data_IF_063533298403
#
_entry.id   IF_063533298403
#
_cell.length_a   1.000
_cell.length_b   1.000
_cell.length_c   1.000
_cell.angle_alpha   90.00
_cell.angle_beta   90.00
_cell.angle_gamma   90.00
#
_symmetry.space_group_name_H-M   'P 1'
#
loop_
_entity.id
_entity.type
_entity.pdbx_description
1 polymer ?
#
# COMPACT_ATOMS: atom_id res chain seq x y z
N UNK A 1 -52.90 -2.53 -8.95
CA UNK A 1 -52.09 -0.91 -8.99
C UNK A 1 -50.66 -1.07 -9.09
N UNK A 2 -50.23 -0.44 -10.51
CA UNK A 2 -48.87 -0.31 -10.87
C UNK A 2 -49.00 1.08 -11.42
N UNK A 3 -48.73 2.07 -10.16
CA UNK A 3 -49.11 3.58 -10.63
C UNK A 3 -47.60 4.17 -11.49
N UNK A 4 -47.98 4.38 -12.74
CA UNK A 4 -47.17 5.06 -13.59
C UNK A 4 -46.25 5.77 -13.01
N UNK A 5 -45.15 5.40 -13.03
CA UNK A 5 -43.78 6.09 -12.48
C UNK A 5 -43.63 7.00 -13.69
N UNK A 6 -44.06 8.53 -13.31
CA UNK A 6 -43.86 9.32 -14.02
C UNK A 6 -42.02 9.44 -14.55
N UNK A 7 -41.56 9.77 -15.81
CA UNK A 7 -40.69 10.00 -16.04
C UNK A 7 -39.57 10.87 -15.48
N UNK A 8 -39.74 11.58 -15.13
CA UNK A 8 -38.96 12.50 -14.15
C UNK A 8 -38.76 11.59 -13.10
N UNK A 9 -39.62 10.95 -12.05
CA UNK A 9 -39.08 10.02 -10.92
C UNK A 9 -38.25 8.53 -11.73
N UNK A 10 -38.46 8.36 -12.86
CA UNK A 10 -37.85 6.87 -13.36
C UNK A 10 -36.06 7.96 -13.39
N UNK A 11 -35.95 9.03 -13.95
CA UNK A 11 -34.97 9.79 -13.64
C UNK A 11 -34.34 10.16 -12.66
N UNK A 12 -34.98 10.58 -11.17
CA UNK A 12 -34.13 10.49 -10.11
C UNK A 12 -33.84 9.44 -9.61
N UNK A 13 -34.52 8.74 -9.79
CA UNK A 13 -34.21 7.06 -9.33
C UNK A 13 -32.48 6.19 -10.20
N UNK A 14 -32.64 6.57 -11.31
CA UNK A 14 -31.31 6.12 -12.27
C UNK A 14 -30.40 7.02 -11.50
N UNK A 15 -30.68 8.53 -11.66
CA UNK A 15 -29.62 9.12 -11.17
C UNK A 15 -28.87 8.91 -9.28
N UNK A 16 -29.86 8.77 -8.47
CA UNK A 16 -29.68 8.18 -7.37
C UNK A 16 -29.08 6.82 -7.31
N UNK A 17 -29.28 5.62 -7.89
CA UNK A 17 -29.00 4.63 -8.40
C UNK A 17 -27.09 5.17 -8.63
N UNK A 18 -27.16 5.66 -9.62
CA UNK A 18 -25.57 5.86 -10.12
C UNK A 18 -24.68 6.76 -8.77
N UNK A 19 -24.96 7.39 -8.18
CA UNK A 19 -24.87 8.20 -7.07
C UNK A 19 -24.57 7.19 -6.21
N UNK A 20 -25.13 5.92 -5.65
CA UNK A 20 -25.04 5.07 -5.08
C UNK A 20 -23.41 4.07 -5.29
N UNK A 21 -23.62 3.76 -6.50
CA UNK A 21 -22.82 3.12 -7.14
C UNK A 21 -21.31 3.78 -7.00
N UNK A 22 -21.04 4.50 -6.84
CA UNK A 22 -19.61 5.49 -7.23
C UNK A 22 -19.38 5.96 -5.69
N UNK A 23 -19.91 5.42 -4.51
CA UNK A 23 -19.63 5.51 -3.42
C UNK A 23 -18.68 4.26 -2.60
N UNK A 24 -18.34 3.13 -3.22
CA UNK A 24 -17.40 2.01 -3.10
C UNK A 24 -16.32 1.87 -3.57
N UNK A 25 -15.18 3.19 -3.41
CA UNK A 25 -13.72 2.61 -3.83
C UNK A 25 -13.37 2.08 -2.20
N UNK A 26 -13.69 1.10 -1.81
CA UNK A 26 -12.33 0.34 -0.93
C UNK A 26 -11.46 1.08 -1.25
N UNK A 27 -10.58 1.59 -0.61
CA UNK A 27 -8.49 1.99 -0.58
C UNK A 27 -8.11 0.92 -0.77
N UNK A 28 -7.77 0.67 -1.97
CA UNK A 28 -7.23 -0.58 -2.64
C UNK A 28 -5.80 -0.51 -2.07
N UNK A 29 -5.30 -2.43 -1.56
CA UNK A 29 -4.15 -2.16 -0.95
C UNK A 29 -2.96 -1.39 -1.72
N UNK A 30 -1.74 -0.59 -1.45
CA UNK A 30 -0.82 -0.17 -2.20
C UNK A 30 -0.48 -1.19 -2.53
N UNK A 31 0.12 -1.46 -4.05
CA UNK A 31 0.99 -2.47 -5.15
C UNK A 31 1.88 -2.82 -4.24
N UNK A 32 1.89 -4.21 -3.83
CA UNK A 32 2.97 -4.84 -3.46
C UNK A 32 3.99 -5.61 -4.19
N UNK A 33 4.90 -5.84 -3.63
CA UNK A 33 6.45 -6.28 -4.73
C UNK A 33 6.53 -7.50 -4.66
N UNK A 34 6.08 -8.66 -5.83
CA UNK A 34 6.85 -9.93 -5.92
C UNK A 34 8.15 -10.34 -6.60
N UNK A 35 8.86 -9.08 -7.22
CA UNK A 35 10.01 -8.92 -8.09
C UNK A 35 11.06 -8.50 -7.35
N UNK A 36 12.01 -8.85 -7.07
CA UNK A 36 13.57 -8.01 -6.53
C UNK A 36 13.79 -6.71 -7.95
N UNK A 37 13.65 -5.60 -7.03
CA UNK A 37 13.59 -4.64 -8.05
C UNK A 37 15.23 -3.45 -7.21
N UNK A 38 15.92 -2.71 -8.27
CA UNK A 38 17.05 -1.45 -7.79
C UNK A 38 16.49 -0.75 -8.86
N UNK A 39 15.81 0.52 -8.02
CA UNK A 39 15.46 1.71 -8.71
C UNK A 39 15.56 3.09 -7.70
N UNK A 40 16.25 3.99 -8.32
CA UNK A 40 16.37 4.88 -7.98
C UNK A 40 17.17 4.96 -6.63
N UNK A 41 18.57 4.09 -7.31
CA UNK A 41 19.41 3.81 -5.68
C UNK A 41 19.67 5.32 -4.95
N UNK A 42 20.22 6.62 -5.42
CA UNK A 42 20.78 8.19 -5.54
C UNK A 42 19.41 8.76 -5.49
N UNK A 43 18.54 8.27 -4.93
CA UNK A 43 17.30 9.22 -4.57
C UNK A 43 16.49 8.89 -3.27
N UNK A 44 15.52 9.78 -2.38
CA UNK A 44 14.88 9.70 -1.73
C UNK A 44 13.76 8.22 -2.12
N UNK A 45 13.81 8.01 -3.24
CA UNK A 45 12.77 7.53 -3.70
C UNK A 45 13.47 6.27 -3.90
N UNK A 46 14.57 5.03 -3.54
CA UNK A 46 14.70 3.92 -3.66
C UNK A 46 13.86 2.84 -3.29
N UNK A 47 13.69 2.01 -4.85
CA UNK A 47 13.39 0.49 -4.74
C UNK A 47 14.11 -0.14 -4.99
N UNK A 48 14.60 -0.96 -3.14
CA UNK A 48 15.36 -2.03 -3.42
C UNK A 48 14.30 -3.47 -2.69
N UNK A 49 15.32 -4.25 -3.38
CA UNK A 49 14.41 -5.84 -2.93
C UNK A 49 13.15 -5.57 -3.25
N UNK A 50 12.25 -5.91 -2.12
CA UNK A 50 10.97 -6.34 -2.44
C UNK A 50 10.26 -5.14 -1.14
N UNK A 51 11.04 -5.30 0.06
CA UNK A 51 10.50 -4.84 1.27
C UNK A 51 11.21 -2.83 1.31
N UNK A 52 12.56 -2.63 0.71
CA UNK A 52 13.07 -1.68 1.11
C UNK A 52 12.43 0.03 0.28
N UNK A 53 12.06 0.58 0.68
CA UNK A 53 11.33 2.27 0.48
C UNK A 53 10.39 2.58 0.77
N UNK A 54 10.02 4.16 0.85
CA UNK A 54 8.36 4.42 1.27
C UNK A 54 7.58 3.93 0.33
N UNK A 55 6.36 3.74 1.34
CA UNK A 55 4.85 3.01 0.24
C UNK A 55 5.42 1.80 -0.69
N UNK A 56 6.67 0.78 -0.32
CA UNK A 56 7.11 -0.07 -0.83
C UNK A 56 7.43 -1.22 0.12
N UNK A 57 6.76 -2.06 -0.41
CA UNK A 57 6.43 -3.50 0.53
C UNK A 57 6.37 -4.51 -0.47
N UNK A 58 6.58 -5.72 0.29
CA UNK A 58 6.37 -7.24 -0.58
C UNK A 58 4.80 -7.62 -0.52
N UNK A 59 4.99 -8.81 -1.34
CA UNK A 59 3.43 -9.06 -0.79
C UNK A 59 3.81 -9.95 0.49
N UNK A 60 2.50 -10.65 0.55
CA UNK A 60 2.45 -11.43 1.58
C UNK A 60 3.18 -13.05 1.58
N UNK A 61 4.11 -13.77 2.11
CA UNK A 61 4.40 -14.80 1.73
C UNK A 61 5.73 -14.79 1.07
N UNK A 62 6.47 -13.50 0.28
CA UNK A 62 7.46 -13.52 -0.28
C UNK A 62 8.38 -13.19 0.39
N UNK A 63 10.02 -14.29 0.06
CA UNK A 63 11.13 -13.89 0.52
C UNK A 63 12.03 -12.67 0.23
N UNK A 64 12.28 -12.28 1.30
CA UNK A 64 13.57 -11.14 1.01
C UNK A 64 14.22 -11.39 -0.23
N UNK A 65 15.32 -10.78 -1.04
CA UNK A 65 15.99 -10.57 -2.09
C UNK A 65 17.08 -11.28 -1.56
N UNK A 66 17.51 -10.48 -0.30
CA UNK A 66 18.89 -10.55 0.70
C UNK A 66 18.88 -10.14 1.78
N UNK A 67 19.87 -10.69 2.55
CA UNK A 67 19.69 -9.84 4.25
C UNK A 67 19.51 -7.93 4.41
N UNK A 68 19.94 -7.10 3.67
CA UNK A 68 19.51 -6.12 3.46
C UNK A 68 17.90 -6.03 3.38
N UNK A 69 17.29 -6.60 2.37
CA UNK A 69 15.71 -6.63 2.01
C UNK A 69 15.02 -7.50 3.56
N UNK A 70 15.48 -8.79 4.10
CA UNK A 70 14.80 -9.13 4.96
C UNK A 70 14.92 -8.05 6.64
N UNK A 71 15.89 -6.93 6.74
CA UNK A 71 15.97 -5.96 7.61
C UNK A 71 15.13 -4.94 7.27
N UNK A 72 14.46 -4.87 5.95
CA UNK A 72 13.29 -3.72 5.68
C UNK A 72 12.30 -4.43 5.94
N UNK A 73 11.83 -5.87 5.54
CA UNK A 73 10.77 -6.27 6.19
C UNK A 73 10.02 -6.37 7.59
N UNK A 74 11.21 -6.58 8.27
CA UNK A 74 11.41 -6.80 9.85
C UNK A 74 11.38 -4.97 10.06
N UNK A 75 11.79 -4.37 9.72
CA UNK A 75 11.49 -2.50 9.87
C UNK A 75 9.45 -2.41 9.59
N UNK A 76 9.46 -2.54 8.45
CA UNK A 76 8.32 -2.40 7.63
C UNK A 76 6.75 -3.16 9.03
N UNK A 77 7.22 -3.95 9.31
CA UNK A 77 6.51 -4.84 10.41
C UNK A 77 6.63 -4.26 11.67
N UNK A 78 8.23 -3.68 12.01
CA UNK A 78 7.87 -2.78 12.81
C UNK A 78 7.11 -1.18 13.33
N UNK A 79 7.19 -0.83 11.66
CA UNK A 79 6.31 0.39 11.64
C UNK A 79 4.88 0.11 11.63
N UNK A 80 4.73 -0.71 10.85
CA UNK A 80 2.96 -0.67 11.09
C UNK A 80 2.48 -1.45 12.53
N UNK A 81 3.22 -2.11 13.38
CA UNK A 81 2.64 -2.75 14.46
C UNK A 81 2.88 -0.88 15.40
N UNK A 82 3.97 -0.31 15.02
CA UNK A 82 4.10 0.53 16.13
C UNK A 82 3.44 2.42 15.55
N UNK A 83 3.23 2.33 14.16
CA UNK A 83 2.79 3.30 13.84
C UNK A 83 3.94 5.02 13.38
N UNK A 84 4.86 4.42 13.89
CA UNK A 84 5.98 5.37 13.39
C UNK A 84 6.57 5.16 11.61
N UNK A 85 6.42 5.94 11.17
CA UNK A 85 6.70 6.29 9.66
C UNK A 85 8.18 6.74 9.54
N UNK A 86 9.09 6.18 9.83
CA UNK A 86 10.55 6.88 9.94
C UNK A 86 11.12 7.04 8.56
N UNK A 87 11.11 8.51 8.44
CA UNK A 87 11.76 9.31 7.77
C UNK A 87 13.42 9.28 8.64
N UNK A 88 14.11 8.72 8.10
CA UNK A 88 15.56 8.50 8.39
C UNK A 88 16.70 7.95 7.44
N UNK A 89 17.49 9.00 7.10
CA UNK A 89 18.56 8.46 6.26
C UNK A 89 19.87 7.99 6.88
N UNK A 90 19.08 7.15 7.90
CA UNK A 90 19.59 5.87 8.84
C UNK A 90 19.40 4.48 8.86
N UNK A 91 19.29 4.09 7.70
CA UNK A 91 18.74 2.60 7.60
C UNK A 91 19.67 1.55 7.97
N UNK A 92 21.44 2.36 8.30
CA UNK A 92 22.19 1.35 8.70
C UNK A 92 22.23 1.34 10.82
N UNK A 93 22.11 2.21 11.21
CA UNK A 93 21.58 2.11 12.43
C UNK A 93 20.69 1.11 13.23
N UNK A 94 19.50 1.50 12.77
CA UNK A 94 18.25 0.37 13.37
C UNK A 94 18.34 -1.27 12.81
N UNK A 95 19.20 -1.52 11.63
CA UNK A 95 19.67 -3.05 11.39
C UNK A 95 20.62 -3.56 12.40
N UNK A 96 21.71 -2.46 13.13
CA UNK A 96 22.06 -3.42 14.23
C UNK A 96 21.99 -3.27 15.04
N UNK A 97 20.71 -2.52 15.99
CA UNK A 97 20.17 -2.22 17.04
C UNK A 97 19.07 -3.89 17.38
N UNK A 98 18.36 -4.21 16.12
CA UNK A 98 17.73 -5.24 16.29
C UNK A 98 17.85 -6.90 16.43
N UNK A 99 19.07 -6.91 16.20
CA UNK A 99 19.93 -8.66 16.32
C UNK A 99 19.02 -9.32 16.16
N UNK A 100 18.72 -9.84 14.68
CA UNK A 100 18.53 -11.37 14.34
C UNK A 100 19.41 -11.49 13.83
#
# INVERSE_FOLDING_TARGET
MYEAMSPRRALLAILLAVALASASSAPQPPPCSRSCAALNCDSLGIRYGKYCGVGWSGCDGEEPCDDLDACCRDHDRCVERKGYVSFIPGLRLLCSLIRV
#
